data_IF_568373208226
#
_entry.id   IF_568373208226
#
_cell.length_a   1.000
_cell.length_b   1.000
_cell.length_c   1.000
_cell.angle_alpha   90.00
_cell.angle_beta   90.00
_cell.angle_gamma   90.00
#
_symmetry.space_group_name_H-M   'P 1'
#
loop_
_entity.id
_entity.type
_entity.pdbx_description
1 polymer ?
#
# COMPACT_ATOMS: atom_id res chain seq x y z
N UNK A 1 12.94 10.49 -5.77
CA UNK A 1 12.96 9.07 -5.14
C UNK A 1 14.44 8.80 -4.32
N UNK A 2 14.95 9.73 -3.44
CA UNK A 2 16.46 9.81 -3.23
C UNK A 2 16.24 9.73 -1.40
N UNK A 3 14.86 9.73 -0.97
CA UNK A 3 15.21 9.44 0.95
C UNK A 3 14.80 8.36 1.18
N UNK A 4 15.90 7.46 1.84
CA UNK A 4 15.27 6.52 2.07
C UNK A 4 14.86 5.79 3.80
N UNK A 5 14.54 5.08 4.35
CA UNK A 5 13.93 5.10 5.47
C UNK A 5 14.37 3.07 5.89
N UNK A 6 14.46 2.73 6.86
CA UNK A 6 14.61 1.39 7.44
C UNK A 6 12.95 1.37 7.77
N UNK A 7 12.51 -0.22 7.06
CA UNK A 7 11.12 -0.54 7.73
C UNK A 7 11.17 -2.33 7.58
N UNK A 8 10.30 -3.29 7.75
CA UNK A 8 10.23 -4.34 8.20
C UNK A 8 8.79 -4.90 7.19
N UNK A 9 8.96 -5.65 6.67
CA UNK A 9 7.80 -6.86 6.61
C UNK A 9 8.30 -8.44 6.58
N UNK A 10 7.17 -9.16 6.26
CA UNK A 10 7.70 -10.57 6.53
C UNK A 10 8.47 -11.07 5.73
N UNK A 11 9.04 -10.74 4.59
CA UNK A 11 10.36 -11.21 4.64
C UNK A 11 11.95 -10.78 5.21
N UNK A 12 11.44 -9.73 5.84
CA UNK A 12 12.49 -9.17 6.70
C UNK A 12 12.54 -7.89 7.23
N UNK A 13 13.91 -7.31 7.30
CA UNK A 13 14.48 -6.05 7.30
C UNK A 13 14.35 -5.70 5.72
N UNK A 14 14.22 -3.97 5.31
CA UNK A 14 13.87 -3.39 4.18
C UNK A 14 14.52 -2.05 4.35
N UNK A 15 15.22 -1.75 3.55
CA UNK A 15 15.30 0.15 2.94
C UNK A 15 14.35 0.29 1.94
N UNK A 16 13.58 1.02 2.79
CA UNK A 16 12.55 1.73 1.62
C UNK A 16 12.66 2.47 1.31
N UNK A 17 12.32 3.21 0.27
CA UNK A 17 11.72 4.39 -0.28
C UNK A 17 10.56 5.83 0.18
N UNK A 18 10.95 6.52 0.68
CA UNK A 18 9.71 7.52 1.13
C UNK A 18 8.95 7.74 -0.06
N UNK A 19 8.16 7.25 -0.57
CA UNK A 19 7.18 7.84 -1.85
C UNK A 19 5.77 8.54 -1.02
N UNK A 20 5.81 9.92 -1.65
CA UNK A 20 4.53 10.67 -1.31
C UNK A 20 3.31 9.43 -2.08
N UNK A 21 2.51 9.30 -1.20
CA UNK A 21 1.18 8.35 -0.73
C UNK A 21 0.27 9.19 -0.42
N UNK A 22 -0.97 9.07 -1.09
CA UNK A 22 -2.48 10.23 -0.54
C UNK A 22 -2.85 9.24 1.04
N UNK A 23 -2.74 7.87 1.25
CA UNK A 23 -2.99 7.65 2.38
C UNK A 23 -1.96 7.95 3.83
N UNK A 24 -1.26 8.37 3.24
CA UNK A 24 0.18 9.02 4.46
C UNK A 24 -0.56 10.13 4.79
N UNK A 25 -1.29 11.18 4.23
CA UNK A 25 -1.97 11.98 4.54
C UNK A 25 -3.37 11.62 5.38
N UNK A 26 -4.14 10.86 4.27
CA UNK A 26 -5.36 10.19 4.77
C UNK A 26 -5.44 9.78 6.17
N UNK A 27 -4.85 8.77 6.73
CA UNK A 27 -4.67 7.93 7.80
C UNK A 27 -4.07 8.44 8.47
N UNK A 28 -3.04 9.18 8.53
CA UNK A 28 -2.16 10.34 9.49
C UNK A 28 -3.69 10.98 10.37
N UNK A 29 -4.70 11.83 8.79
CA UNK A 29 -5.60 12.67 9.50
C UNK A 29 -6.59 12.02 9.86
N UNK A 30 -7.35 10.96 9.48
CA UNK A 30 -8.38 9.84 10.40
C UNK A 30 -8.05 9.68 11.43
N UNK A 31 -6.89 9.34 11.86
CA UNK A 31 -6.61 8.73 13.18
C UNK A 31 -5.96 10.21 14.22
N UNK A 32 -6.14 11.48 13.72
CA UNK A 32 -5.49 12.38 14.66
C UNK A 32 -7.17 11.73 15.83
N UNK A 33 -6.67 12.49 17.23
CA UNK A 33 -7.50 13.12 18.34
C UNK A 33 -7.23 14.32 18.39
N UNK A 34 -8.37 15.14 18.55
CA UNK A 34 -8.44 16.13 18.40
C UNK A 34 -9.41 16.68 20.31
N UNK A 35 -8.45 17.87 20.24
CA UNK A 35 -9.65 18.65 22.03
C UNK A 35 -10.83 18.40 22.18
N UNK A 36 -11.28 18.31 23.62
CA UNK A 36 -13.05 18.31 23.44
C UNK A 36 -13.18 19.80 23.50
N UNK A 37 -12.39 20.61 23.75
CA UNK A 37 -12.32 21.97 24.02
C UNK A 37 -13.05 22.65 22.79
N UNK A 38 -14.21 23.29 22.72
CA UNK A 38 -15.07 24.07 21.17
C UNK A 38 -14.43 25.04 21.12
N UNK A 39 -13.36 25.98 21.83
CA UNK A 39 -12.91 27.17 21.46
C UNK A 39 -11.41 26.81 20.98
N UNK A 40 -10.99 25.33 21.03
CA UNK A 40 -9.54 25.01 21.08
C UNK A 40 -9.28 23.64 19.94
N UNK A 41 -9.60 23.62 18.64
CA UNK A 41 -9.17 22.77 17.79
C UNK A 41 -7.92 21.89 18.18
N UNK A 42 -7.19 21.81 18.97
CA UNK A 42 -6.35 21.73 18.82
C UNK A 42 -5.62 19.68 18.62
N UNK A 43 -4.96 19.37 18.25
CA UNK A 43 -4.60 17.87 17.97
C UNK A 43 -3.89 17.56 18.87
N UNK A 44 -3.92 16.09 19.60
CA UNK A 44 -3.79 15.58 21.10
C UNK A 44 -2.79 14.35 20.49
N UNK A 45 -3.10 13.96 19.60
CA UNK A 45 -2.96 12.47 18.97
C UNK A 45 -2.62 12.56 17.42
N UNK A 46 -1.94 12.33 16.96
CA UNK A 46 -1.84 12.27 15.99
C UNK A 46 -0.35 10.91 15.39
N UNK A 47 -1.15 9.89 14.54
CA UNK A 47 0.30 9.04 14.59
C UNK A 47 1.17 9.67 12.73
N UNK A 48 2.93 9.27 12.68
CA UNK A 48 3.33 9.22 11.99
C UNK A 48 2.80 8.16 10.78
N UNK A 49 2.89 8.60 9.65
CA UNK A 49 2.61 7.64 8.58
C UNK A 49 2.96 8.16 7.26
N UNK A 50 3.96 7.67 6.87
CA UNK A 50 4.64 7.76 5.23
C UNK A 50 5.00 5.99 4.58
N UNK A 51 4.90 6.18 3.78
CA UNK A 51 4.99 4.92 2.75
C UNK A 51 6.74 4.61 2.79
N UNK A 52 6.97 3.38 3.04
CA UNK A 52 8.61 2.68 3.30
C UNK A 52 8.89 1.61 1.74
N UNK A 53 8.63 1.88 0.48
CA UNK A 53 8.67 1.10 -0.12
C UNK A 53 9.85 0.65 -1.00
N UNK A 54 10.29 -0.94 -0.92
CA UNK A 54 11.47 -1.48 -1.87
C UNK A 54 10.40 -2.11 -2.69
N UNK A 55 10.68 -1.06 -3.99
CA UNK A 55 9.92 -1.89 -5.37
C UNK A 55 11.13 -3.25 -5.84
N UNK A 56 10.41 -3.81 -7.29
CA UNK A 56 11.40 -5.29 -7.82
C UNK A 56 13.01 -4.31 -7.53
N UNK A 57 13.73 -5.56 -7.67
CA UNK A 57 15.27 -4.92 -8.31
C UNK A 57 15.31 -4.81 -9.68
N UNK A 58 14.23 -5.12 -10.79
CA UNK A 58 14.11 -4.27 -12.20
C UNK A 58 14.11 -2.69 -11.58
N UNK A 59 12.95 -2.29 -10.63
CA UNK A 59 12.58 -1.16 -10.42
C UNK A 59 13.68 -0.55 -9.97
N UNK A 60 14.55 -0.81 -9.21
CA UNK A 60 15.62 -0.23 -8.43
C UNK A 60 16.45 -0.06 -9.55
N UNK A 61 17.25 -0.72 -10.25
CA UNK A 61 18.07 -0.97 -11.07
C UNK A 61 17.18 0.49 -12.12
N UNK A 62 16.47 0.67 -12.56
CA UNK A 62 15.69 1.85 -13.52
C UNK A 62 15.91 2.82 -12.68
N UNK A 63 15.88 3.04 -11.65
CA UNK A 63 15.81 4.24 -10.94
C UNK A 63 17.53 4.62 -10.39
N UNK A 64 18.35 3.90 -10.60
CA UNK A 64 20.03 4.42 -10.61
C UNK A 64 19.81 4.88 -11.74
N UNK A 65 19.45 4.20 -13.48
CA UNK A 65 19.69 4.54 -14.67
C UNK A 65 18.55 6.00 -14.44
N UNK A 66 17.75 6.15 -14.43
CA UNK A 66 16.87 7.70 -13.99
C UNK A 66 18.07 8.56 -13.29
N UNK A 67 18.43 8.39 -12.41
CA UNK A 67 19.28 9.11 -11.41
C UNK A 67 20.19 9.60 -12.01
N UNK A 68 21.17 8.60 -12.78
CA UNK A 68 21.99 8.92 -13.92
C UNK A 68 21.88 9.57 -15.10
N UNK A 69 21.02 9.76 -15.86
CA UNK A 69 20.48 10.74 -16.87
C UNK A 69 20.13 11.73 -16.13
N UNK A 70 20.56 12.28 -14.95
CA UNK A 70 19.25 13.53 -14.54
C UNK A 70 18.34 13.36 -14.14
N UNK A 71 17.49 12.34 -14.04
CA UNK A 71 16.47 12.43 -13.54
C UNK A 71 15.24 12.70 -14.98
N UNK A 72 15.86 12.35 -16.80
CA UNK A 72 15.25 12.13 -17.86
C UNK A 72 14.65 10.67 -17.89
N UNK A 73 13.48 10.83 -18.04
CA UNK A 73 13.37 9.02 -18.23
C UNK A 73 13.74 8.39 -19.13
N UNK A 74 13.42 7.21 -19.17
CA UNK A 74 14.40 6.48 -19.95
C UNK A 74 13.14 6.27 -21.16
N UNK A 75 13.73 6.34 -22.88
CA UNK A 75 13.34 6.26 -23.75
C UNK A 75 12.00 5.10 -23.84
N UNK A 76 12.49 4.05 -23.30
CA UNK A 76 11.44 2.90 -23.57
C UNK A 76 11.23 2.68 -21.66
N UNK A 77 10.03 2.43 -21.52
CA UNK A 77 9.59 1.98 -20.56
C UNK A 77 8.74 0.38 -20.78
N UNK A 78 9.03 -0.73 -19.57
CA UNK A 78 7.97 -2.08 -19.74
C UNK A 78 7.69 -1.83 -18.32
N UNK A 79 6.41 -2.71 -18.36
CA UNK A 79 5.68 -3.06 -16.93
C UNK A 79 5.88 -4.48 -17.36
N UNK A 80 6.66 -5.45 -15.99
CA UNK A 80 6.55 -7.05 -16.39
C UNK A 80 5.54 -7.39 -15.67
N UNK A 81 5.14 -8.65 -16.52
CA UNK A 81 3.98 -9.31 -16.14
C UNK A 81 4.78 -10.77 -16.21
N UNK A 82 4.27 -11.76 -17.48
CA UNK A 82 4.73 -13.12 -18.42
C UNK A 82 6.19 -13.10 -17.88
N UNK A 83 6.83 -12.11 -17.65
CA UNK A 83 8.46 -12.10 -17.51
C UNK A 83 8.95 -12.64 -16.22
N UNK A 84 8.08 -12.12 -15.10
CA UNK A 84 8.00 -12.77 -13.66
C UNK A 84 8.10 -14.45 -13.42
N UNK A 85 9.23 -14.39 -13.07
CA UNK A 85 9.69 -15.99 -12.85
C UNK A 85 8.92 -16.69 -11.50
N UNK A 86 9.37 -15.82 -10.51
CA UNK A 86 9.24 -15.96 -9.28
C UNK A 86 8.94 -14.68 -8.47
N UNK A 87 8.89 -14.72 -7.07
CA UNK A 87 8.17 -13.72 -6.09
C UNK A 87 7.01 -13.31 -6.00
N UNK A 88 7.16 -12.70 -4.47
CA UNK A 88 6.03 -11.84 -4.23
C UNK A 88 5.80 -10.63 -4.38
N UNK A 89 4.54 -9.85 -3.93
CA UNK A 89 4.21 -8.37 -3.37
C UNK A 89 3.95 -8.61 -1.90
N UNK A 90 4.52 -7.80 -0.96
CA UNK A 90 4.11 -8.25 -0.30
C UNK A 90 3.72 -6.48 0.21
N UNK A 91 2.42 -6.18 0.47
CA UNK A 91 2.02 -4.80 0.88
C UNK A 91 1.60 -5.00 2.10
N UNK A 92 1.53 -3.72 3.00
CA UNK A 92 0.92 -3.88 4.42
C UNK A 92 1.16 -2.59 5.04
N UNK A 93 1.30 -2.95 6.15
CA UNK A 93 0.62 -1.59 7.10
C UNK A 93 1.67 -2.08 8.58
N UNK A 94 2.93 -1.54 9.06
CA UNK A 94 3.90 -1.97 9.66
C UNK A 94 3.56 -0.91 11.00
N UNK A 95 2.53 -1.13 12.32
CA UNK A 95 2.04 -0.56 13.49
C UNK A 95 3.49 -0.53 14.22
N UNK A 96 4.10 0.89 14.77
CA UNK A 96 4.77 1.07 15.79
C UNK A 96 4.46 1.79 16.73
N UNK A 97 3.96 0.93 17.79
CA UNK A 97 3.48 1.89 19.14
C UNK A 97 4.45 1.82 20.48
N UNK A 98 5.54 0.99 20.79
CA UNK A 98 6.04 1.26 21.90
C UNK A 98 5.82 0.46 23.09
N UNK A 99 4.44 1.31 23.46
CA UNK A 99 3.88 0.77 24.49
C UNK A 99 2.99 0.10 24.59
N UNK A 100 2.38 -0.56 23.55
CA UNK A 100 1.32 -1.81 23.33
C UNK A 100 1.87 -2.63 22.64
N UNK A 101 2.44 -2.38 21.35
CA UNK A 101 3.03 -3.40 19.98
C UNK A 101 4.41 -2.58 19.80
N UNK A 102 5.29 -3.45 20.32
CA UNK A 102 6.51 -3.15 19.42
C UNK A 102 6.72 -3.18 17.76
N UNK A 103 5.82 -3.79 17.40
CA UNK A 103 6.09 -4.00 15.83
C UNK A 103 5.15 -5.13 15.72
N UNK A 104 4.05 -4.44 14.66
CA UNK A 104 3.02 -5.14 14.51
C UNK A 104 2.45 -5.23 12.80
N UNK A 105 2.41 -5.88 11.44
CA UNK A 105 2.79 -6.09 10.28
C UNK A 105 1.88 -6.32 10.23
N UNK A 106 0.65 -5.85 9.50
CA UNK A 106 -0.26 -6.74 8.90
C UNK A 106 -0.54 -6.57 7.17
N UNK A 107 -1.03 -7.42 6.94
CA UNK A 107 -1.26 -7.09 5.16
C UNK A 107 -1.16 -8.05 4.09
N UNK A 108 -0.98 -8.10 3.06
CA UNK A 108 -1.14 -9.17 2.08
C UNK A 108 0.20 -9.48 1.43
N UNK A 109 0.52 -11.09 1.31
CA UNK A 109 1.65 -11.38 0.67
C UNK A 109 0.95 -12.21 -0.01
N UNK A 110 1.12 -11.76 -1.59
CA UNK A 110 0.48 -12.63 -2.60
C UNK A 110 1.96 -13.29 -3.14
N UNK A 111 2.19 -14.19 -3.76
CA UNK A 111 2.87 -15.25 -4.60
C UNK A 111 2.69 -14.90 -6.02
N UNK A 112 3.43 -14.81 -6.96
CA UNK A 112 3.18 -14.87 -8.31
C UNK A 112 2.47 -16.49 -9.03
N UNK A 113 2.66 -17.25 -8.46
CA UNK A 113 2.30 -18.35 -9.13
C UNK A 113 0.12 -18.71 -8.91
N UNK A 114 0.42 -17.88 -7.41
CA UNK A 114 -1.13 -17.36 -6.70
C UNK A 114 -1.65 -16.58 -7.88
N UNK A 115 -1.10 -15.69 -7.90
CA UNK A 115 -2.01 -14.49 -8.80
C UNK A 115 -2.28 -14.68 -9.81
N UNK A 116 -1.55 -15.84 -10.49
CA UNK A 116 -1.73 -16.41 -11.50
C UNK A 116 -2.78 -17.58 -12.24
N UNK A 117 -2.89 -18.01 -11.15
CA UNK A 117 -4.08 -19.06 -10.71
C UNK A 117 -5.28 -18.07 -10.63
N UNK A 118 -5.86 -17.29 -10.13
CA UNK A 118 -6.61 -16.06 -9.63
C UNK A 118 -6.87 -15.84 -11.20
N UNK A 119 -5.71 -14.87 -11.34
CA UNK A 119 -5.58 -14.30 -12.66
C UNK A 119 -4.43 -14.24 -14.20
N UNK A 120 -4.88 -15.24 -14.83
CA UNK A 120 -3.71 -15.58 -15.66
C UNK A 120 -3.50 -14.04 -16.17
N UNK A 121 -2.37 -14.54 -16.53
CA UNK A 121 -1.11 -13.28 -17.08
C UNK A 121 -1.07 -11.82 -16.46
N UNK A 122 -1.53 -12.01 -15.05
CA UNK A 122 -1.51 -10.83 -14.09
C UNK A 122 -0.28 -11.05 -13.37
N UNK A 123 0.41 -9.67 -12.71
CA UNK A 123 1.07 -10.00 -11.78
C UNK A 123 0.74 -9.94 -10.22
N UNK A 124 1.14 -9.86 -9.26
CA UNK A 124 0.88 -10.11 -7.75
C UNK A 124 0.05 -8.34 -7.23
N UNK A 125 1.15 -7.58 -8.02
CA UNK A 125 0.92 -6.44 -7.77
C UNK A 125 -0.26 -5.80 -8.61
N UNK A 126 -0.63 -5.98 -9.68
CA UNK A 126 -2.35 -5.80 -10.86
C UNK A 126 -3.02 -6.61 -10.04
N UNK A 127 -3.47 -7.86 -9.09
CA UNK A 127 -3.55 -8.16 -8.76
C UNK A 127 -4.66 -7.64 -7.64
N UNK A 128 -4.06 -7.50 -6.52
CA UNK A 128 -4.00 -6.54 -5.25
C UNK A 128 -4.28 -5.04 -5.58
N UNK A 129 -4.01 -4.36 -6.72
CA UNK A 129 -4.65 -3.10 -7.00
C UNK A 129 -6.20 -3.70 -7.72
N UNK A 130 -6.15 -4.81 -8.85
CA UNK A 130 -7.62 -4.78 -9.26
C UNK A 130 -8.62 -5.42 -8.30
N UNK A 131 -8.18 -5.80 -7.30
CA UNK A 131 -9.21 -6.39 -6.57
C UNK A 131 -9.54 -5.45 -5.59
N UNK A 132 -9.09 -4.69 -5.05
CA UNK A 132 -9.28 -3.71 -4.53
C UNK A 132 -10.21 -2.45 -4.92
N UNK A 133 -10.44 -1.98 -6.26
CA UNK A 133 -10.88 -1.38 -7.27
C UNK A 133 -12.56 -2.45 -7.12
N UNK A 134 -12.30 -3.58 -7.46
CA UNK A 134 -13.66 -4.08 -7.78
C UNK A 134 -14.51 -4.31 -6.07
N UNK A 135 -13.57 -4.98 -5.38
CA UNK A 135 -14.37 -4.38 -3.84
C UNK A 135 -15.27 -2.87 -3.59
N UNK A 136 -14.31 -2.10 -4.24
CA UNK A 136 -15.10 -0.67 -3.88
C UNK A 136 -15.97 -0.60 -5.03
N UNK A 137 -15.91 -0.50 -6.03
CA UNK A 137 -17.06 -0.66 -6.77
C UNK A 137 -18.68 -1.84 -6.39
N UNK A 138 -18.31 -2.55 -5.65
CA UNK A 138 -19.38 -3.50 -5.09
C UNK A 138 -20.28 -2.18 -4.05
N UNK A 139 -18.89 -1.91 -2.96
CA UNK A 139 -19.26 -0.87 -2.12
C UNK A 139 -20.17 0.09 -2.40
N UNK A 140 -19.60 0.51 -3.79
CA UNK A 140 -20.33 2.03 -4.10
C UNK A 140 -21.99 1.74 -4.97
N UNK A 141 -21.69 0.06 -5.42
CA UNK A 141 -23.26 -0.23 -5.71
C UNK A 141 -24.47 -0.68 -4.62
N UNK A 142 -24.14 -1.01 -3.50
CA UNK A 142 -24.39 -1.11 -2.35
C UNK A 142 -25.05 0.10 -1.48
N UNK A 143 -24.15 1.41 -1.45
CA UNK A 143 -23.89 2.62 -1.09
C UNK A 143 -23.97 4.11 -1.44
N UNK A 144 -25.31 3.68 -2.68
CA UNK A 144 -25.19 4.87 -3.91
C UNK A 144 -25.19 6.08 -3.71
N UNK A 145 -25.43 6.66 -2.02
CA UNK A 145 -25.83 7.61 -1.87
C UNK A 145 -25.16 8.51 -0.58
N UNK A 146 -23.51 7.73 -0.50
CA UNK A 146 -22.56 8.27 0.40
C UNK A 146 -22.20 9.42 0.04
N UNK A 147 -21.90 9.91 -1.22
CA UNK A 147 -21.11 11.35 -1.72
C UNK A 147 -19.60 10.71 -1.91
N UNK A 148 -18.89 11.65 -1.52
CA UNK A 148 -17.33 11.45 -2.13
C UNK A 148 -17.00 10.86 -0.94
N UNK A 149 -16.26 9.15 -1.21
CA UNK A 149 -15.62 8.88 0.41
C UNK A 149 -14.55 8.41 -0.04
N UNK A 150 -13.31 8.44 1.00
CA UNK A 150 -11.93 8.38 0.88
C UNK A 150 -11.92 6.47 1.75
N UNK A 151 -11.17 5.56 1.27
CA UNK A 151 -10.90 4.24 1.57
C UNK A 151 -11.13 4.57 3.03
N UNK A 152 -10.57 5.27 4.02
CA UNK A 152 -10.67 5.45 5.43
C UNK A 152 -11.81 5.93 5.79
N UNK A 153 -13.17 6.21 4.59
CA UNK A 153 -14.53 6.70 5.46
C UNK A 153 -15.28 5.41 5.09
N UNK A 154 -14.86 4.38 4.38
CA UNK A 154 -15.90 3.36 4.41
C UNK A 154 -15.48 2.00 4.97
N UNK A 155 -16.85 1.09 4.93
CA UNK A 155 -16.75 -0.12 5.88
C UNK A 155 -15.97 -1.50 5.14
N UNK A 156 -14.75 -1.33 6.44
CA UNK A 156 -13.42 -2.37 6.02
C UNK A 156 -14.02 -3.66 5.60
N UNK A 157 -15.01 -3.93 6.70
CA UNK A 157 -15.11 -5.24 6.81
C UNK A 157 -15.75 -6.09 5.10
N UNK A 158 -16.62 -5.28 4.62
CA UNK A 158 -17.25 -5.73 3.52
C UNK A 158 -16.06 -5.08 1.91
N UNK A 159 -15.01 -4.44 2.23
CA UNK A 159 -13.97 -4.41 1.31
C UNK A 159 -13.35 -5.87 1.33
N UNK A 160 -12.53 -6.06 2.28
CA UNK A 160 -12.06 -7.37 2.71
C UNK A 160 -12.74 -8.67 2.44
N UNK A 161 -13.75 -8.74 2.48
CA UNK A 161 -14.60 -9.91 2.47
C UNK A 161 -14.95 -10.23 1.40
N UNK A 162 -14.55 -9.41 -0.01
CA UNK A 162 -14.57 -9.55 -1.05
C UNK A 162 -12.76 -9.98 -1.62
N UNK A 163 -12.20 -9.00 -1.05
CA UNK A 163 -11.14 -8.69 -1.63
C UNK A 163 -9.77 -9.91 -1.11
N UNK A 164 -10.03 -10.35 0.48
CA UNK A 164 -9.41 -11.67 0.96
C UNK A 164 -8.90 -12.47 0.16
N UNK A 165 -9.86 -13.19 -1.04
CA UNK A 165 -9.95 -14.45 -1.40
C UNK A 165 -8.32 -14.52 -2.26
N UNK A 166 -8.12 -13.33 -3.01
CA UNK A 166 -7.54 -12.51 -4.25
C UNK A 166 -5.79 -11.65 -3.17
N UNK A 167 -6.12 -12.09 -1.85
CA UNK A 167 -4.80 -11.85 -1.56
C UNK A 167 -3.72 -12.70 -0.84
N UNK A 168 -3.68 -13.49 -1.19
CA UNK A 168 -2.92 -14.34 -1.07
C UNK A 168 -2.92 -14.87 0.69
N UNK A 169 -1.58 -14.82 1.29
CA UNK A 169 -1.70 -14.82 2.73
C UNK A 169 -1.99 -13.39 3.30
N UNK A 170 -2.60 -13.50 4.34
CA UNK A 170 -3.40 -12.32 5.13
C UNK A 170 -3.29 -12.76 6.32
#
# INVERSE_FOLDING_TARGET
MNTWVRSWVPSGEIIGMVIRHGEAYGISKHLTVHSNDENNNAALYRPTVHYAYLPSDSTINSLVEFRMHNYQLQPKLRILNNEITQGADEVGVLLLGGRYVDAWWTGSVLDIHEARKLAPGQSATTLQVAISVVSAINYCIKHPSQGICLPDDIDVDEILDISIPYLGQW
#
